data_IF_762694510496
#
_entry.id   IF_762694510496
#
_cell.length_a   1.000
_cell.length_b   1.000
_cell.length_c   1.000
_cell.angle_alpha   90.00
_cell.angle_beta   90.00
_cell.angle_gamma   90.00
#
_symmetry.space_group_name_H-M   'P 1'
#
loop_
_entity.id
_entity.type
_entity.pdbx_description
1 polymer ?
#
# COMPACT_ATOMS: atom_id res chain seq x y z
N UNK A 1 -9.69 1.16 9.68
CA UNK A 1 -8.75 0.79 8.51
C UNK A 1 -9.85 1.45 6.75
N UNK A 2 -9.35 2.85 6.43
CA UNK A 2 -9.52 3.30 5.13
C UNK A 2 -8.60 3.40 3.92
N UNK A 3 -9.10 2.74 3.16
CA UNK A 3 -8.11 2.90 1.45
C UNK A 3 -8.62 4.65 1.16
N UNK A 4 -7.26 5.35 1.01
CA UNK A 4 -7.42 6.25 0.76
C UNK A 4 -6.82 6.88 -0.55
N UNK A 5 -5.99 5.96 -0.97
CA UNK A 5 -5.24 6.36 -2.67
C UNK A 5 -4.63 4.81 -2.68
N UNK A 6 -4.49 4.46 -4.48
CA UNK A 6 -4.45 3.62 -4.74
C UNK A 6 -3.84 3.42 -6.09
N UNK A 7 -3.09 2.98 -6.56
CA UNK A 7 -2.57 2.42 -7.96
C UNK A 7 -3.06 1.06 -8.23
N UNK A 8 -3.93 1.14 -9.37
CA UNK A 8 -4.35 -0.10 -9.67
C UNK A 8 -3.28 -1.42 -9.97
N UNK A 9 -3.09 -2.53 -9.47
CA UNK A 9 -2.27 -3.63 -9.69
C UNK A 9 -0.79 -2.99 -9.02
N UNK A 10 -0.74 -2.20 -8.33
CA UNK A 10 0.88 -1.77 -7.71
C UNK A 10 0.60 -1.34 -5.86
N UNK A 11 -0.42 -0.35 -5.56
CA UNK A 11 0.40 -0.19 -4.45
C UNK A 11 -1.48 0.72 -3.98
N UNK A 12 -1.75 0.32 -2.68
CA UNK A 12 -2.53 0.45 -1.90
C UNK A 12 -2.81 1.42 -0.67
N UNK A 13 -2.82 2.57 -0.62
CA UNK A 13 -2.39 3.63 0.56
C UNK A 13 -3.96 3.66 1.34
N UNK A 14 -3.48 3.37 3.12
CA UNK A 14 -4.67 3.06 3.95
C UNK A 14 -4.13 4.20 5.33
N UNK A 15 -5.55 4.65 5.48
CA UNK A 15 -4.91 5.34 7.05
C UNK A 15 -6.13 4.81 8.44
N UNK A 16 -5.28 4.45 9.20
CA UNK A 16 -6.54 4.29 10.54
C UNK A 16 -5.75 4.88 11.76
N UNK A 17 -6.30 6.17 12.06
CA UNK A 17 -6.45 7.07 13.16
C UNK A 17 -5.09 8.04 12.78
N UNK A 18 -3.97 8.01 13.05
CA UNK A 18 -2.48 8.78 12.61
C UNK A 18 -2.12 7.52 12.16
N UNK A 19 -1.99 6.58 12.05
CA UNK A 19 -1.03 5.87 11.25
C UNK A 19 -1.48 5.52 9.72
N UNK A 20 -0.30 5.24 8.77
CA UNK A 20 -0.37 5.02 7.75
C UNK A 20 0.08 3.89 6.83
N UNK A 21 -0.36 2.95 6.12
CA UNK A 21 -0.08 2.02 5.88
C UNK A 21 -0.03 1.95 4.92
N UNK A 22 0.87 1.09 3.84
CA UNK A 22 1.32 0.50 2.81
C UNK A 22 1.08 -0.65 2.28
N UNK A 23 0.46 -0.80 1.26
CA UNK A 23 0.45 -2.18 0.60
C UNK A 23 1.24 -2.01 -0.88
N UNK A 24 2.13 -2.50 -0.92
CA UNK A 24 2.86 -2.75 -2.22
C UNK A 24 3.26 -4.55 -2.75
N UNK A 25 3.08 -4.60 -4.23
CA UNK A 25 2.85 -5.78 -4.64
C UNK A 25 4.03 -5.47 -5.77
N UNK A 26 5.50 -6.17 -5.25
CA UNK A 26 5.98 -6.28 -6.62
C UNK A 26 5.95 -7.56 -7.58
N UNK A 27 5.93 -7.53 -8.67
CA UNK A 27 6.02 -8.26 -9.99
C UNK A 27 7.73 -8.61 -9.94
N UNK A 28 7.62 -9.83 -9.47
CA UNK A 28 9.24 -10.62 -10.05
C UNK A 28 9.35 -11.28 -10.82
N UNK A 29 8.23 -11.46 -11.79
CA UNK A 29 8.64 -12.21 -13.20
C UNK A 29 7.55 -13.44 -13.20
N UNK A 30 7.86 -14.39 -12.04
CA UNK A 30 7.20 -15.71 -11.84
C UNK A 30 6.14 -15.38 -10.26
N UNK A 31 6.21 -14.66 -9.92
CA UNK A 31 5.57 -14.72 -8.90
C UNK A 31 5.10 -12.92 -8.54
N UNK A 32 4.13 -12.27 -8.33
CA UNK A 32 3.76 -11.12 -7.68
C UNK A 32 3.55 -11.65 -6.15
N UNK A 33 4.69 -10.68 -5.26
CA UNK A 33 5.08 -10.92 -4.03
C UNK A 33 4.24 -9.33 -3.09
N UNK A 34 3.63 -9.42 -2.40
CA UNK A 34 3.26 -8.32 -1.48
C UNK A 34 3.20 -8.15 0.19
N UNK A 35 4.01 -6.87 0.10
CA UNK A 35 4.09 -6.48 1.39
C UNK A 35 3.00 -5.27 2.02
N UNK A 36 2.63 -5.57 3.51
CA UNK A 36 1.94 -4.62 4.00
C UNK A 36 2.56 -3.94 5.09
N UNK A 37 2.95 -2.86 4.76
CA UNK A 37 4.05 -1.60 5.78
C UNK A 37 3.55 -0.78 6.15
N UNK A 38 3.74 -0.79 7.44
CA UNK A 38 3.85 1.12 8.19
C UNK A 38 4.64 1.73 7.89
N UNK A 39 4.07 2.77 7.40
CA UNK A 39 4.70 3.72 7.02
C UNK A 39 5.49 4.46 8.23
N UNK A 40 6.88 5.15 8.01
CA UNK A 40 7.41 5.76 8.90
C UNK A 40 6.89 7.06 9.06
N UNK A 41 7.19 7.91 9.94
CA UNK A 41 6.62 9.31 10.35
C UNK A 41 7.21 10.38 9.18
N UNK A 42 8.15 10.20 8.66
CA UNK A 42 8.82 10.31 8.09
C UNK A 42 8.47 10.68 6.04
N UNK A 43 7.56 9.30 5.93
CA UNK A 43 7.38 9.59 4.83
C UNK A 43 5.34 9.81 5.29
N UNK A 44 4.97 9.48 6.09
CA UNK A 44 3.94 10.08 6.38
C UNK A 44 3.65 11.68 6.64
N UNK A 45 4.57 12.25 6.88
CA UNK A 45 4.97 13.54 6.81
C UNK A 45 5.31 14.51 5.51
N UNK A 46 6.08 13.50 4.73
CA UNK A 46 6.22 13.39 2.79
C UNK A 46 4.74 13.17 2.07
N UNK A 47 4.38 12.40 2.83
CA UNK A 47 2.68 12.53 2.13
C UNK A 47 1.57 13.20 2.80
N UNK A 48 1.73 14.16 3.85
CA UNK A 48 1.12 15.20 4.18
C UNK A 48 1.01 16.52 3.16
N UNK A 49 2.72 16.52 3.03
CA UNK A 49 2.87 17.65 2.24
C UNK A 49 2.56 17.43 0.54
N UNK A 50 3.26 16.25 0.10
CA UNK A 50 3.62 16.18 -1.69
C UNK A 50 2.59 15.28 -2.18
N UNK A 51 1.34 15.05 -1.18
CA UNK A 51 0.33 13.81 -1.15
C UNK A 51 0.86 12.58 -2.06
N UNK A 52 -0.28 12.15 -3.28
CA UNK A 52 0.32 10.79 -3.76
C UNK A 52 1.30 10.83 -4.21
N UNK A 53 2.10 11.99 -5.00
CA UNK A 53 3.35 11.86 -6.05
C UNK A 53 4.67 10.86 -4.64
N UNK A 54 4.71 11.74 -3.87
CA UNK A 54 5.62 10.87 -2.82
C UNK A 54 5.48 9.26 -2.42
N UNK A 55 4.02 8.71 -2.48
CA UNK A 55 4.12 7.24 -2.19
C UNK A 55 4.40 6.45 -3.32
N UNK A 56 3.76 7.07 -4.82
CA UNK A 56 4.29 6.70 -5.66
C UNK A 56 6.20 6.86 -6.29
N UNK A 57 6.61 7.55 -5.63
CA UNK A 57 8.31 7.84 -6.05
C UNK A 57 8.79 6.97 -4.61
N UNK A 58 8.26 6.34 -3.41
CA UNK A 58 8.22 5.47 -2.26
C UNK A 58 8.31 4.47 -2.87
N UNK A 59 7.51 3.82 -3.47
CA UNK A 59 6.88 2.47 -3.95
C UNK A 59 7.95 2.40 -5.15
N UNK A 60 7.80 3.29 -6.70
CA UNK A 60 9.57 3.18 -7.14
C UNK A 60 10.71 2.79 -6.72
N UNK A 61 10.72 3.11 -5.41
CA UNK A 61 12.28 3.07 -4.94
C UNK A 61 12.57 1.44 -4.33
N UNK A 62 11.03 0.87 -3.76
CA UNK A 62 11.22 -0.43 -3.02
C UNK A 62 10.85 -1.10 -4.11
N UNK A 63 10.21 -1.27 -5.19
CA UNK A 63 10.38 -1.94 -6.43
C UNK A 63 11.65 -1.96 -6.93
N UNK A 64 12.68 -0.94 -6.54
CA UNK A 64 13.89 -0.81 -7.64
C UNK A 64 14.87 -1.37 -6.50
N UNK A 65 14.74 -1.64 -5.21
CA UNK A 65 15.49 -2.63 -4.26
C UNK A 65 15.36 -3.95 -4.53
N UNK A 66 13.91 -4.14 -4.46
CA UNK A 66 13.44 -5.97 -4.67
C UNK A 66 14.08 -6.50 -6.07
N UNK A 67 13.95 -5.63 -7.14
CA UNK A 67 14.77 -6.57 -8.06
C UNK A 67 16.33 -6.72 -8.21
N UNK A 68 16.81 -5.74 -6.93
CA UNK A 68 18.74 -5.71 -6.81
C UNK A 68 18.68 -6.90 -5.85
N UNK A 69 17.62 -7.55 -5.05
CA UNK A 69 17.32 -8.67 -4.10
C UNK A 69 17.50 -7.70 -2.91
N UNK A 70 17.13 -6.51 -2.46
CA UNK A 70 17.34 -5.95 -0.97
C UNK A 70 15.90 -5.81 -0.97
N UNK A 71 15.29 -6.91 0.14
CA UNK A 71 13.87 -6.48 0.84
C UNK A 71 13.96 -5.73 1.81
N UNK A 72 15.45 -5.53 2.24
CA UNK A 72 15.25 -4.90 3.53
C UNK A 72 14.37 -4.03 4.29
N UNK A 73 13.58 -2.80 3.05
CA UNK A 73 13.28 -1.60 3.51
C UNK A 73 11.49 -2.05 3.81
N UNK A 74 11.28 -3.33 2.87
CA UNK A 74 9.72 -3.82 3.16
C UNK A 74 9.69 -5.38 4.66
N UNK A 75 11.08 -5.54 4.97
CA UNK A 75 10.68 -6.59 5.80
C UNK A 75 11.19 -6.38 7.57
N UNK A 76 11.69 -4.86 7.22
CA UNK A 76 11.83 -3.97 8.71
C UNK A 76 10.72 -3.61 9.23
N UNK A 77 9.27 -3.59 8.44
CA UNK A 77 8.39 -2.19 8.20
C UNK A 77 7.06 -3.11 8.33
N UNK A 78 7.06 -4.64 8.90
CA UNK A 78 5.93 -4.86 8.24
C UNK A 78 4.59 -4.68 9.33
N UNK A 79 3.83 -4.52 8.73
CA UNK A 79 2.12 -4.17 9.71
C UNK A 79 2.24 -5.23 10.66
N UNK A 80 1.32 -5.25 11.98
CA UNK A 80 1.47 -6.38 12.25
C UNK A 80 0.05 -7.41 11.80
N UNK A 81 -0.18 -8.89 12.09
CA UNK A 81 -1.20 -9.03 11.73
C UNK A 81 -2.61 -8.64 11.91
N UNK A 82 -3.10 -7.67 12.75
CA UNK A 82 -4.05 -7.11 12.88
C UNK A 82 -4.42 -6.03 11.56
N UNK A 83 -3.52 -5.35 11.51
CA UNK A 83 -3.50 -4.08 10.81
C UNK A 83 -3.47 -4.80 9.70
N UNK A 84 -2.81 -5.68 8.86
CA UNK A 84 -2.73 -6.58 7.58
C UNK A 84 -4.31 -7.18 7.31
N UNK A 85 -4.64 -7.71 8.26
CA UNK A 85 -6.27 -8.29 8.22
C UNK A 85 -6.92 -7.26 8.04
N UNK A 86 -7.00 -5.99 8.69
CA UNK A 86 -7.97 -5.02 8.29
C UNK A 86 -7.39 -4.29 6.67
N UNK A 87 -6.14 -4.25 6.86
CA UNK A 87 -5.89 -3.50 5.08
C UNK A 87 -6.94 -4.66 3.97
N UNK A 88 -6.64 -5.89 4.36
CA UNK A 88 -7.69 -6.68 3.30
C UNK A 88 -8.73 -6.73 3.04
N UNK A 89 -9.62 -6.55 4.40
CA UNK A 89 -10.94 -6.25 4.84
C UNK A 89 -11.11 -4.71 4.48
N UNK A 90 -10.60 -3.58 4.18
CA UNK A 90 -10.72 -2.36 3.86
C UNK A 90 -10.82 -2.62 2.22
N UNK A 91 -9.99 -3.18 1.76
CA UNK A 91 -9.73 -3.43 0.21
C UNK A 91 -10.66 -4.10 -0.56
N UNK A 92 -11.55 -5.44 0.31
CA UNK A 92 -12.37 -5.80 0.07
C UNK A 92 -13.87 -4.84 -0.31
N UNK A 93 -14.27 -4.75 0.65
CA UNK A 93 -14.86 -3.33 1.20
C UNK A 93 -15.09 -2.60 0.01
N UNK A 94 -14.01 -1.76 -0.27
CA UNK A 94 -13.77 -0.59 -1.22
C UNK A 94 -13.82 -1.30 -2.73
N UNK A 95 -13.93 -2.40 -3.00
CA UNK A 95 -14.06 -2.98 -4.05
C UNK A 95 -15.28 -3.65 -4.30
N UNK A 96 -16.29 -4.04 -3.33
CA UNK A 96 -17.63 -4.14 -3.55
C UNK A 96 -18.66 -3.51 -3.66
N UNK A 97 -17.60 -1.83 -3.41
CA UNK A 97 -18.80 -0.43 -2.89
C UNK A 97 -18.42 -0.20 -4.62
N UNK A 98 -17.49 -0.02 -5.32
CA UNK A 98 -17.04 -0.06 -6.52
C UNK A 98 -18.12 -0.64 -7.78
N UNK A 99 -17.86 -2.10 -7.38
CA UNK A 99 -18.59 -2.53 -8.77
C UNK A 99 -19.97 -2.74 -8.52
N UNK A 100 -20.60 -2.49 -7.06
CA UNK A 100 -21.96 -1.99 -7.29
C UNK A 100 -22.47 -0.93 -7.76
N UNK A 101 -21.31 0.64 -7.97
CA UNK A 101 -21.32 1.66 -8.45
C UNK A 101 -21.26 1.28 -9.91
N UNK A 102 -20.89 0.45 -10.56
CA UNK A 102 -20.97 -0.21 -11.71
C UNK A 102 -22.09 -0.60 -12.31
N UNK A 103 -22.55 -1.07 -11.56
CA UNK A 103 -23.55 -1.83 -12.23
C UNK A 103 -24.50 -1.18 -11.89
N UNK A 104 -25.19 0.15 -11.51
CA UNK A 104 -26.26 1.05 -11.59
C UNK A 104 -25.96 2.00 -12.87
N UNK A 105 -25.12 2.27 -13.50
CA UNK A 105 -24.99 2.86 -14.99
C UNK A 105 -25.52 2.37 -15.87
#
# INVERSE_FOLDING_TARGET
>A
MNLIEHEPHFWELYRESEHYYLSIAVDMSSVVSCWDLILTSNETQTYKQQGRISIQELAKSMVAAAYKGDFSIMESRLAKLEAQQAMQAAFKAWREQRDQLIRKD
#
